data_IF_490035070383
#
_entry.id   IF_490035070383
#
_cell.length_a   1.000
_cell.length_b   1.000
_cell.length_c   1.000
_cell.angle_alpha   90.00
_cell.angle_beta   90.00
_cell.angle_gamma   90.00
#
_symmetry.space_group_name_H-M   'P 1'
#
loop_
_entity.id
_entity.type
_entity.pdbx_description
1 polymer ?
#
# COMPACT_ATOMS: atom_id res chain seq x y z
N UNK A 1 -17.91 -35.82 2.71
CA UNK A 1 -16.55 -35.78 3.02
C UNK A 1 -15.19 -35.23 2.19
N UNK A 2 -14.94 -35.46 1.58
CA UNK A 2 -13.97 -35.03 0.99
C UNK A 2 -13.68 -33.31 0.90
N UNK A 3 -15.00 -32.73 1.01
CA UNK A 3 -15.04 -31.53 1.23
C UNK A 3 -14.64 -30.46 2.48
N UNK A 4 -14.73 -31.15 3.90
CA UNK A 4 -15.37 -30.58 4.70
C UNK A 4 -13.35 -31.07 5.62
N UNK A 5 -12.78 -32.43 4.55
CA UNK A 5 -11.27 -32.30 5.29
C UNK A 5 -10.31 -31.42 4.25
N UNK A 6 -10.76 -30.91 3.12
CA UNK A 6 -9.93 -29.79 2.29
C UNK A 6 -10.10 -28.11 3.13
N UNK A 7 -11.30 -27.88 3.35
CA UNK A 7 -11.72 -27.14 4.31
C UNK A 7 -10.50 -27.07 5.67
N UNK A 8 -10.76 -28.10 6.17
CA UNK A 8 -10.12 -28.23 7.52
C UNK A 8 -8.66 -27.71 7.62
N UNK A 9 -7.75 -28.58 6.13
CA UNK A 9 -6.47 -28.69 6.08
C UNK A 9 -5.89 -27.48 5.55
N UNK A 10 -6.92 -26.49 5.10
CA UNK A 10 -6.91 -25.40 4.71
C UNK A 10 -6.40 -24.01 6.04
N UNK A 11 -7.36 -24.69 6.70
CA UNK A 11 -8.00 -23.37 7.70
C UNK A 11 -6.56 -24.00 8.42
N UNK A 12 -5.85 -24.86 8.70
CA UNK A 12 -4.30 -25.25 9.39
C UNK A 12 -3.38 -24.27 9.00
N UNK A 13 -3.31 -24.65 6.86
CA UNK A 13 -2.66 -23.77 6.41
C UNK A 13 -2.81 -22.48 6.68
N UNK A 14 -3.24 -22.59 6.98
CA UNK A 14 -3.72 -20.58 7.32
C UNK A 14 -3.39 -19.97 8.68
N UNK A 15 -3.64 -21.16 9.75
CA UNK A 15 -3.12 -20.53 11.28
C UNK A 15 -1.73 -20.92 11.05
N UNK A 16 -1.14 -21.67 10.45
CA UNK A 16 0.32 -21.90 10.92
C UNK A 16 1.05 -20.37 10.37
N UNK A 17 1.23 -19.97 8.88
CA UNK A 17 1.22 -18.60 8.11
C UNK A 17 0.40 -17.07 9.68
N UNK A 18 -0.60 -17.53 10.25
CA UNK A 18 -0.69 -16.19 10.79
C UNK A 18 -0.09 -16.49 12.01
N UNK A 19 0.73 -17.41 12.70
CA UNK A 19 0.93 -17.88 14.12
C UNK A 19 2.28 -17.90 14.19
N UNK A 20 2.88 -18.00 13.45
CA UNK A 20 4.70 -17.76 13.26
C UNK A 20 4.90 -16.73 12.42
N UNK A 21 5.86 -16.10 13.51
CA UNK A 21 6.83 -14.72 13.25
C UNK A 21 8.21 -15.03 12.50
N UNK A 22 8.38 -14.33 11.63
CA UNK A 22 9.73 -14.08 11.41
C UNK A 22 10.50 -13.63 12.50
N UNK A 23 11.64 -14.32 12.47
CA UNK A 23 12.16 -13.81 13.98
C UNK A 23 13.32 -13.21 14.00
N UNK A 24 14.08 -12.40 14.47
CA UNK A 24 15.68 -12.01 14.37
C UNK A 24 16.63 -13.28 14.08
N UNK A 25 16.56 -14.24 14.77
CA UNK A 25 17.24 -15.33 14.93
C UNK A 25 16.86 -16.35 13.87
N UNK A 26 16.23 -16.38 12.97
CA UNK A 26 16.21 -16.99 11.70
C UNK A 26 17.07 -16.51 10.57
N UNK A 27 18.16 -17.26 10.19
CA UNK A 27 19.32 -17.07 9.21
C UNK A 27 18.96 -18.19 8.32
N UNK A 28 19.77 -17.86 7.32
CA UNK A 28 19.66 -18.06 5.99
C UNK A 28 18.54 -17.59 4.70
N UNK A 29 17.65 -16.73 5.46
CA UNK A 29 16.69 -15.80 4.54
C UNK A 29 17.12 -15.42 3.14
N UNK A 30 16.04 -15.39 2.51
CA UNK A 30 16.31 -14.24 1.10
C UNK A 30 16.28 -12.96 1.67
N UNK A 31 16.56 -11.84 0.86
CA UNK A 31 16.56 -10.53 1.38
C UNK A 31 15.20 -9.88 1.46
N UNK A 32 14.00 -10.86 0.34
CA UNK A 32 12.55 -10.33 0.38
C UNK A 32 11.88 -11.05 1.46
N UNK A 33 12.22 -12.04 2.14
CA UNK A 33 11.48 -12.61 3.46
C UNK A 33 12.38 -11.71 4.52
N UNK A 34 13.81 -11.66 4.77
CA UNK A 34 14.07 -11.01 6.27
C UNK A 34 13.64 -9.49 6.17
N UNK A 35 13.64 -9.14 5.39
CA UNK A 35 12.56 -7.41 5.71
C UNK A 35 11.70 -7.56 6.26
N UNK A 36 10.77 -8.46 6.68
CA UNK A 36 9.80 -8.78 7.16
C UNK A 36 9.74 -9.35 8.85
N UNK A 37 11.25 -8.92 9.22
CA UNK A 37 11.13 -10.01 10.42
C UNK A 37 10.16 -8.78 11.40
N UNK A 38 9.91 -9.44 12.55
CA UNK A 38 8.94 -9.51 13.48
C UNK A 38 7.55 -9.67 12.64
N UNK A 39 7.11 -9.60 11.20
CA UNK A 39 5.71 -9.74 11.07
C UNK A 39 5.46 -11.19 10.86
N UNK A 40 4.00 -11.41 10.74
CA UNK A 40 3.60 -13.27 10.41
C UNK A 40 4.05 -13.36 9.17
N UNK A 41 4.44 -15.05 9.02
CA UNK A 41 4.40 -15.52 7.46
C UNK A 41 3.36 -14.90 6.53
N UNK A 42 2.20 -15.06 6.93
CA UNK A 42 0.95 -14.49 6.25
C UNK A 42 1.19 -12.82 5.70
N UNK A 43 1.52 -11.88 6.71
CA UNK A 43 1.99 -10.75 6.60
C UNK A 43 2.75 -10.64 5.46
N UNK A 44 4.59 -11.34 5.47
CA UNK A 44 5.05 -11.56 4.82
C UNK A 44 4.47 -12.16 3.37
N UNK A 45 3.76 -13.16 3.09
CA UNK A 45 3.31 -13.48 1.85
C UNK A 45 2.10 -12.70 0.38
N UNK A 46 1.79 -11.30 1.61
CA UNK A 46 1.07 -10.58 0.92
C UNK A 46 1.90 -9.60 0.26
N UNK A 47 3.68 -9.79 0.50
CA UNK A 47 4.36 -8.68 -0.58
C UNK A 47 4.43 -10.03 -1.98
N UNK A 48 4.41 -9.87 -2.90
CA UNK A 48 4.36 -9.97 -4.09
C UNK A 48 6.03 -10.82 -4.51
N UNK A 49 7.05 -10.10 -3.79
CA UNK A 49 8.08 -10.83 -3.86
C UNK A 49 8.55 -12.09 -3.14
N UNK A 50 7.54 -12.17 -2.05
CA UNK A 50 7.90 -13.10 -1.07
C UNK A 50 7.02 -14.48 -1.65
N UNK A 51 7.69 -15.49 -1.84
CA UNK A 51 7.23 -17.07 -2.52
C UNK A 51 6.80 -18.06 -1.04
N UNK A 52 5.76 -18.49 -0.99
CA UNK A 52 5.80 -19.71 -0.26
C UNK A 52 6.47 -20.97 0.36
N UNK A 53 7.42 -20.78 -0.64
CA UNK A 53 8.79 -21.78 -1.11
C UNK A 53 9.42 -20.88 -0.39
N UNK A 54 9.90 -19.80 0.58
CA UNK A 54 10.99 -19.42 0.88
C UNK A 54 10.48 -18.89 2.45
N UNK A 55 9.36 -19.50 2.54
CA UNK A 55 8.73 -18.94 4.41
C UNK A 55 8.72 -20.74 4.96
N UNK A 56 8.79 -21.89 3.28
CA UNK A 56 8.47 -23.26 4.19
C UNK A 56 10.12 -23.76 5.12
N UNK A 57 10.96 -23.06 5.21
CA UNK A 57 12.40 -23.51 5.86
C UNK A 57 12.11 -22.60 7.47
N UNK A 58 11.10 -21.81 7.43
CA UNK A 58 10.39 -20.97 8.83
C UNK A 58 9.51 -22.03 9.83
N UNK A 59 8.61 -22.94 8.48
CA UNK A 59 7.47 -23.71 8.70
C UNK A 59 7.23 -24.73 8.45
N UNK A 60 8.46 -25.50 9.01
CA UNK A 60 8.45 -26.75 8.09
C UNK A 60 7.44 -28.07 7.91
N UNK A 61 6.46 -27.76 9.05
CA UNK A 61 4.61 -28.17 9.07
C UNK A 61 3.83 -27.86 7.68
N UNK A 62 4.29 -26.63 6.99
CA UNK A 62 4.01 -26.38 5.76
C UNK A 62 4.25 -27.74 4.61
N UNK A 63 5.67 -28.16 4.62
CA UNK A 63 5.82 -28.79 3.45
C UNK A 63 5.62 -29.86 3.81
N UNK A 64 4.67 -30.39 4.67
CA UNK A 64 4.17 -31.72 4.66
C UNK A 64 2.52 -31.75 4.44
N UNK A 65 2.11 -30.78 4.06
CA UNK A 65 0.70 -30.09 3.13
C UNK A 65 0.49 -30.67 1.82
N UNK A 66 -0.19 -31.01 1.24
CA UNK A 66 -0.38 -31.21 -0.39
C UNK A 66 -0.17 -29.56 -0.87
N UNK A 67 0.90 -29.98 -2.22
CA UNK A 67 1.15 -28.66 -2.42
C UNK A 67 -0.08 -28.18 -3.36
N UNK A 68 -1.07 -28.23 -3.90
CA UNK A 68 -1.80 -27.75 -4.71
C UNK A 68 -2.64 -26.98 -3.53
N UNK A 69 -2.72 -27.43 -2.16
CA UNK A 69 -3.54 -26.41 -1.09
C UNK A 69 -2.62 -25.68 -0.79
N UNK A 70 -1.11 -25.81 -0.76
CA UNK A 70 -0.57 -24.55 -0.20
C UNK A 70 -0.54 -23.42 -1.37
N UNK A 71 -0.06 -23.88 -2.86
CA UNK A 71 -0.89 -22.85 -3.69
C UNK A 71 -1.94 -22.23 -3.53
N UNK A 72 -3.40 -22.82 -3.36
CA UNK A 72 -4.30 -22.28 -3.38
C UNK A 72 -4.47 -20.73 -2.01
N UNK A 73 -3.96 -21.33 -1.23
CA UNK A 73 -3.05 -20.62 -0.15
C UNK A 73 -2.52 -19.41 -0.02
N UNK A 74 -1.66 -19.19 -0.32
CA UNK A 74 -0.71 -18.58 -1.62
C UNK A 74 -1.41 -17.85 -2.41
N UNK A 75 -2.25 -17.99 -3.11
CA UNK A 75 -2.99 -17.14 -4.06
C UNK A 75 -4.23 -16.25 -3.30
N UNK A 76 -4.59 -16.91 -2.68
CA UNK A 76 -5.92 -16.19 -1.96
C UNK A 76 -5.20 -15.11 -0.58
N UNK A 77 -3.99 -14.94 -0.09
CA UNK A 77 -3.44 -14.16 0.45
C UNK A 77 -3.01 -13.47 -0.08
N UNK A 78 -2.27 -13.63 -1.30
CA UNK A 78 -1.50 -12.30 -1.99
C UNK A 78 -2.80 -11.22 -2.86
N UNK A 79 -4.04 -11.96 -3.01
CA UNK A 79 -5.07 -11.79 -4.11
C UNK A 79 -5.85 -10.63 -2.77
N UNK A 80 -6.08 -11.05 -1.43
CA UNK A 80 -6.53 -10.27 -0.24
C UNK A 80 -5.64 -9.48 -0.28
N UNK A 81 -3.85 -9.35 -0.07
CA UNK A 81 -3.30 -8.38 -0.28
C UNK A 81 -3.27 -7.05 -1.27
N UNK A 82 -3.38 -7.93 -2.51
CA UNK A 82 -3.70 -6.83 -3.72
C UNK A 82 -4.82 -5.82 -3.63
N UNK A 83 -6.27 -6.51 -3.39
CA UNK A 83 -7.32 -5.99 -2.72
C UNK A 83 -7.13 -4.54 -1.92
N UNK A 84 -6.12 -4.90 -0.49
CA UNK A 84 -5.86 -4.15 0.48
C UNK A 84 -5.48 -3.03 -0.39
N UNK A 85 -4.16 -3.09 -1.29
CA UNK A 85 -3.92 -1.96 -1.63
C UNK A 85 -4.78 -1.05 -2.48
N UNK A 86 -5.51 -1.65 -3.46
CA UNK A 86 -6.04 -1.10 -4.31
C UNK A 86 -7.54 -0.11 -3.24
N UNK A 87 -7.61 -0.48 -2.38
CA UNK A 87 -8.71 0.33 -1.86
C UNK A 87 -7.59 1.49 -1.27
N UNK A 88 -6.66 1.10 0.05
CA UNK A 88 -5.77 2.22 -0.07
C UNK A 88 -5.34 3.14 -0.65
N UNK A 89 -4.89 2.97 -1.86
CA UNK A 89 -5.02 3.34 -3.42
C UNK A 89 -6.32 4.76 -3.61
N UNK A 90 -7.62 4.06 -3.75
CA UNK A 90 -8.45 4.62 -4.10
C UNK A 90 -8.82 5.56 -2.67
N UNK A 91 -8.58 5.31 -1.64
CA UNK A 91 -9.19 6.28 -0.39
C UNK A 91 -8.02 7.00 -0.09
N UNK A 92 -6.68 7.10 -0.84
CA UNK A 92 -5.68 8.02 -1.37
C UNK A 92 -6.28 9.41 -2.09
N UNK A 93 -6.68 8.58 -3.21
CA UNK A 93 -7.77 9.64 -4.36
C UNK A 93 -8.79 10.28 -3.37
N UNK A 94 -9.35 9.71 -3.06
CA UNK A 94 -10.89 10.14 -2.73
C UNK A 94 -10.31 11.68 -1.45
N UNK A 95 -9.30 11.34 -0.87
CA UNK A 95 -8.61 12.62 0.16
C UNK A 95 -8.11 13.58 -0.60
N UNK A 96 -7.07 12.97 -1.92
CA UNK A 96 -7.04 14.60 -2.63
C UNK A 96 -7.90 15.11 -3.20
N UNK A 97 -9.39 14.55 -3.51
CA UNK A 97 -11.09 15.39 -4.19
C UNK A 97 -10.94 16.28 -3.06
N UNK A 98 -11.19 15.67 -2.20
CA UNK A 98 -12.10 16.54 -0.74
C UNK A 98 -11.10 17.60 -0.73
N UNK A 99 -9.75 17.77 -0.78
CA UNK A 99 -8.42 19.12 -0.68
C UNK A 99 -9.22 20.20 -1.41
N UNK A 100 -9.91 20.87 -1.32
CA UNK A 100 -10.90 21.75 -2.08
C UNK A 100 -8.78 22.82 -2.42
N UNK A 101 -9.23 23.77 -4.15
CA UNK A 101 -8.35 25.01 -3.26
C UNK A 101 -9.21 26.22 -3.59
N UNK A 102 -9.22 27.44 -2.92
CA UNK A 102 -9.67 27.88 -2.55
C UNK A 102 -9.24 29.03 -4.53
N UNK A 103 -10.58 29.12 -4.85
CA UNK A 103 -10.34 30.32 -5.95
C UNK A 103 -9.62 30.87 -5.77
N UNK A 104 -9.00 31.53 -4.92
CA UNK A 104 -8.03 32.83 -4.93
C UNK A 104 -6.85 32.32 -3.94
N UNK A 105 -6.68 31.27 -4.49
CA UNK A 105 -4.99 30.72 -4.06
C UNK A 105 -4.31 31.63 -4.79
N UNK A 106 -3.31 31.72 -4.04
CA UNK A 106 -2.38 32.45 -4.40
C UNK A 106 -1.04 31.37 -5.28
N UNK A 107 -1.08 30.87 -6.55
CA UNK A 107 0.07 29.44 -6.97
C UNK A 107 1.41 30.59 -7.57
N UNK A 108 1.16 31.69 -7.42
CA UNK A 108 2.86 32.80 -7.97
C UNK A 108 3.71 32.95 -6.18
N UNK A 109 3.03 33.25 -5.42
CA UNK A 109 3.91 33.45 -4.02
C UNK A 109 3.62 31.93 -3.69
N UNK A 110 3.33 30.41 -3.98
CA UNK A 110 3.44 29.60 -3.41
C UNK A 110 4.55 29.09 -3.74
N UNK A 111 5.77 28.87 -2.49
CA UNK A 111 7.17 28.74 -2.79
C UNK A 111 7.34 27.02 -2.86
N UNK A 112 8.33 26.81 -3.86
CA UNK A 112 8.92 24.64 -3.97
C UNK A 112 8.12 24.37 -5.25
N UNK A 113 6.80 25.26 -5.59
CA UNK A 113 6.53 24.77 -6.95
C UNK A 113 7.51 25.17 -8.42
N UNK A 114 7.22 23.76 -9.05
CA UNK A 114 8.26 24.36 -10.50
C UNK A 114 7.04 25.64 -11.01
N UNK A 115 7.72 25.64 -11.86
CA UNK A 115 7.53 27.24 -12.65
C UNK A 115 6.42 26.55 -14.03
N UNK A 116 6.79 25.13 -14.48
CA UNK A 116 5.90 24.77 -15.38
C UNK A 116 4.27 24.11 -14.49
N UNK A 117 4.72 23.56 -13.11
CA UNK A 117 3.45 23.17 -12.43
C UNK A 117 2.40 24.59 -12.43
N UNK A 118 3.08 25.86 -11.68
CA UNK A 118 2.84 27.12 -11.31
C UNK A 118 1.77 27.44 -12.64
N UNK A 119 2.16 27.65 -13.77
CA UNK A 119 1.98 27.95 -14.67
C UNK A 119 0.40 27.84 -15.53
N UNK A 120 0.51 25.89 -15.37
CA UNK A 120 -0.75 25.21 -15.46
C UNK A 120 -1.62 25.42 -14.63
N UNK A 121 -1.39 25.22 -13.00
CA UNK A 121 -2.41 25.46 -12.05
C UNK A 121 -2.91 26.63 -11.81
N UNK A 122 -2.14 27.92 -12.32
CA UNK A 122 -2.67 29.35 -12.67
C UNK A 122 -3.58 29.52 -13.76
N UNK A 123 -3.47 28.87 -14.89
CA UNK A 123 -4.22 28.90 -16.26
C UNK A 123 -5.77 27.58 -16.14
N UNK A 124 -5.44 27.09 -15.55
CA UNK A 124 -6.66 25.97 -15.47
C UNK A 124 -7.62 25.97 -13.86
N UNK A 125 -6.74 26.66 -12.83
CA UNK A 125 -7.68 26.91 -11.96
C UNK A 125 -8.59 25.49 -11.66
N UNK A 126 -7.36 24.13 -11.01
CA UNK A 126 -7.98 23.09 -10.61
C UNK A 126 -8.82 23.38 -9.08
N UNK A 127 -9.87 22.86 -8.92
CA UNK A 127 -11.23 22.68 -7.60
C UNK A 127 -10.54 22.22 -6.11
N UNK A 128 -9.54 21.19 -6.79
CA UNK A 128 -9.46 20.36 -5.37
C UNK A 128 -7.88 20.04 -6.55
N UNK A 129 -7.28 19.60 -4.93
CA UNK A 129 -5.90 18.54 -5.30
C UNK A 129 -5.62 17.39 -6.70
N UNK A 130 -6.73 16.85 -6.27
CA UNK A 130 -7.01 15.73 -7.60
C UNK A 130 -7.24 16.11 -8.45
N UNK A 131 -7.91 16.99 -8.66
CA UNK A 131 -8.27 17.53 -10.36
C UNK A 131 -6.62 18.07 -10.73
N UNK A 132 -5.86 18.74 -9.76
CA UNK A 132 -4.37 19.25 -10.04
C UNK A 132 -3.63 18.02 -10.57
N UNK A 133 -3.78 16.92 -9.76
CA UNK A 133 -2.85 15.81 -10.24
C UNK A 133 -3.21 15.18 -11.73
N UNK A 134 -4.42 15.37 -12.07
CA UNK A 134 -4.77 15.22 -13.43
C UNK A 134 -3.99 15.71 -14.71
N UNK A 135 -3.27 17.20 -14.66
CA UNK A 135 -2.58 18.15 -15.16
C UNK A 135 -1.83 17.39 -15.70
N UNK A 136 -1.74 17.07 -16.59
CA UNK A 136 -0.42 16.96 -17.58
C UNK A 136 0.99 18.19 -17.16
N UNK A 137 1.81 17.17 -16.89
CA UNK A 137 2.91 18.24 -16.12
C UNK A 137 3.02 18.18 -15.09
N UNK A 138 2.54 18.14 -14.25
CA UNK A 138 2.17 18.37 -12.44
C UNK A 138 2.40 17.72 -11.69
N UNK A 139 4.14 17.25 -11.66
CA UNK A 139 4.57 16.54 -10.91
C UNK A 139 4.46 15.93 -9.24
N UNK A 140 4.39 14.85 -8.98
CA UNK A 140 4.07 14.48 -7.24
C UNK A 140 4.50 15.41 -6.23
N UNK A 141 5.87 15.91 -6.66
CA UNK A 141 6.45 16.64 -5.47
C UNK A 141 5.98 18.07 -5.59
N UNK A 142 4.94 18.58 -6.59
CA UNK A 142 4.46 19.93 -6.69
C UNK A 142 3.09 19.59 -6.00
N UNK A 143 2.77 18.62 -6.11
CA UNK A 143 1.46 18.23 -5.16
C UNK A 143 1.52 18.02 -3.74
N UNK A 144 2.75 17.82 -3.79
CA UNK A 144 2.95 17.82 -2.03
C UNK A 144 3.12 18.85 -0.97
N UNK A 145 3.77 19.59 -2.56
CA UNK A 145 3.65 21.17 -2.04
C UNK A 145 3.11 22.16 -1.81
N UNK A 146 1.26 21.74 -2.67
CA UNK A 146 0.09 22.07 -2.38
C UNK A 146 -0.25 21.92 -1.51
N UNK A 147 -0.70 20.22 -1.04
CA UNK A 147 -1.25 20.03 0.03
C UNK A 147 -0.69 20.88 1.35
N UNK A 148 0.42 20.68 1.36
CA UNK A 148 1.00 21.43 2.93
C UNK A 148 0.76 22.55 3.01
N UNK A 149 0.57 23.79 1.61
CA UNK A 149 -0.02 25.19 1.83
C UNK A 149 -1.19 25.53 1.72
N UNK A 150 -1.83 24.58 1.59
CA UNK A 150 -3.71 24.15 1.88
C UNK A 150 -3.63 24.09 3.39
N UNK A 151 -2.62 22.67 3.75
CA UNK A 151 -3.05 22.77 5.09
C UNK A 151 -2.59 23.88 6.18
N UNK A 152 -1.89 24.25 5.87
CA UNK A 152 -1.34 25.18 6.56
C UNK A 152 -1.94 26.57 6.68
N UNK A 153 -2.60 27.14 5.32
CA UNK A 153 -3.92 27.94 5.57
C UNK A 153 -5.07 28.06 6.03
N UNK A 154 -5.74 25.96 6.07
CA UNK A 154 -6.40 25.67 6.90
C UNK A 154 -6.28 25.71 8.78
N UNK A 155 -5.17 25.58 8.96
CA UNK A 155 -4.74 25.46 10.11
C UNK A 155 -4.78 27.31 11.15
N UNK A 156 -4.62 28.05 10.12
CA UNK A 156 -4.33 29.56 10.78
C UNK A 156 -5.74 29.95 10.90
N UNK A 157 -6.45 30.29 11.41
CA UNK A 157 -7.54 30.46 11.83
C UNK A 157 -7.36 32.28 11.21
N UNK A 158 -8.64 32.97 10.88
CA UNK A 158 -8.58 34.10 10.39
C UNK A 158 -8.19 35.46 11.23
N UNK A 159 -6.83 35.83 10.85
CA UNK A 159 -6.83 37.21 11.65
C UNK A 159 -7.29 38.18 11.17
#
# INVERSE_FOLDING_TARGET
>A
ERFRGKSDARGEIRRILLERRIRESDSGLPETVARHRGETLCRALKDPEVNLEDLLPLAPALGERPRQLLELEELDIKYEGYIKRQEEEVARFRKLEELRIPRDFDYDGTEGLSAESRQKMRSLRPLSVGQASRISGVRPSDLAVLTLHLRKRRGSPDR
#
